data_IF_723925289942
#
_entry.id   IF_723925289942
#
_cell.length_a   1.000
_cell.length_b   1.000
_cell.length_c   1.000
_cell.angle_alpha   90.00
_cell.angle_beta   90.00
_cell.angle_gamma   90.00
#
_symmetry.space_group_name_H-M   'P 1'
#
loop_
_entity.id
_entity.type
_entity.pdbx_description
1 polymer ?
#
# COMPACT_ATOMS: atom_id res chain seq x y z
N UNK A 1 23.56 -14.68 -20.80
CA UNK A 1 23.27 -15.52 -20.80
C UNK A 1 21.93 -15.62 -22.73
N UNK A 2 22.25 -16.67 -23.11
CA UNK A 2 21.74 -16.81 -24.59
C UNK A 2 20.74 -16.93 -24.22
N UNK A 3 19.69 -16.54 -25.40
CA UNK A 3 18.32 -16.41 -25.25
C UNK A 3 17.94 -17.90 -25.38
N UNK A 4 18.33 -18.78 -26.46
CA UNK A 4 18.05 -20.23 -26.48
C UNK A 4 17.74 -21.10 -25.12
N UNK A 5 18.91 -20.92 -24.02
CA UNK A 5 18.88 -20.99 -22.69
C UNK A 5 17.61 -20.61 -21.80
N UNK A 6 17.31 -19.42 -22.20
CA UNK A 6 16.42 -18.97 -21.13
C UNK A 6 15.06 -19.27 -21.17
N UNK A 7 14.21 -19.71 -20.06
CA UNK A 7 12.72 -19.76 -20.49
C UNK A 7 12.19 -18.29 -19.98
N UNK A 8 11.84 -17.81 -21.45
CA UNK A 8 10.58 -16.44 -21.63
C UNK A 8 9.83 -16.77 -22.65
N UNK A 9 8.76 -17.63 -22.14
CA UNK A 9 7.67 -17.99 -22.33
C UNK A 9 6.68 -16.80 -23.00
N UNK A 10 6.85 -16.21 -24.58
CA UNK A 10 6.13 -15.06 -24.91
C UNK A 10 4.65 -15.59 -25.53
N UNK A 11 3.85 -14.81 -25.31
CA UNK A 11 2.48 -15.10 -25.98
C UNK A 11 1.97 -14.06 -27.11
N UNK A 12 1.73 -14.46 -28.56
CA UNK A 12 1.28 -13.79 -29.42
C UNK A 12 -0.15 -12.99 -28.76
N UNK A 13 -1.20 -13.66 -28.33
CA UNK A 13 -1.79 -13.09 -28.16
C UNK A 13 -2.18 -12.36 -26.56
N UNK A 14 -3.07 -11.81 -26.25
CA UNK A 14 -3.22 -11.15 -25.00
C UNK A 14 -4.34 -12.25 -23.88
N UNK A 15 -3.89 -12.43 -23.28
CA UNK A 15 -5.21 -13.49 -22.20
C UNK A 15 -6.24 -12.64 -22.20
N UNK A 16 -7.32 -12.88 -22.06
CA UNK A 16 -8.82 -12.34 -21.97
C UNK A 16 -9.05 -11.35 -20.47
N UNK A 17 -8.71 -12.14 -19.79
CA UNK A 17 -8.85 -12.11 -18.17
C UNK A 17 -7.93 -10.31 -18.00
N UNK A 18 -6.88 -10.06 -18.81
CA UNK A 18 -6.18 -8.63 -18.55
C UNK A 18 -6.78 -7.53 -18.95
N UNK A 19 -7.30 -6.73 -17.78
CA UNK A 19 -7.75 -5.54 -18.11
C UNK A 19 -7.05 -4.42 -18.35
N UNK A 20 -5.70 -4.26 -17.62
CA UNK A 20 -4.61 -3.04 -17.58
C UNK A 20 -3.38 -3.43 -18.81
N UNK A 21 -3.10 -2.50 -19.35
CA UNK A 21 -2.19 -2.27 -20.26
C UNK A 21 -0.64 -3.22 -19.50
N UNK A 22 -0.41 -2.92 -18.68
CA UNK A 22 0.13 -3.43 -17.50
C UNK A 22 0.35 -4.84 -17.83
N UNK A 23 -0.66 -5.43 -16.89
CA UNK A 23 -1.06 -6.80 -17.15
C UNK A 23 -0.76 -7.32 -18.25
N UNK A 24 -1.41 -6.54 -19.61
CA UNK A 24 -1.85 -7.66 -20.58
C UNK A 24 0.53 -7.85 -21.03
N UNK A 25 0.90 -6.62 -21.05
CA UNK A 25 2.37 -6.41 -21.21
C UNK A 25 3.17 -7.30 -20.47
N UNK A 26 3.16 -7.26 -19.18
CA UNK A 26 3.76 -8.44 -18.35
C UNK A 26 3.71 -9.80 -18.67
N UNK A 27 2.31 -10.44 -18.84
CA UNK A 27 1.69 -11.84 -19.21
C UNK A 27 2.43 -11.82 -20.76
N UNK A 28 2.56 -11.02 -21.82
CA UNK A 28 2.95 -11.55 -23.04
C UNK A 28 4.59 -11.56 -23.20
N UNK A 29 4.90 -10.94 -22.43
CA UNK A 29 6.67 -10.69 -22.71
C UNK A 29 7.16 -11.74 -21.55
N UNK A 30 6.03 -12.60 -20.87
CA UNK A 30 6.69 -13.98 -20.36
C UNK A 30 7.62 -13.32 -19.02
N UNK A 31 6.54 -12.13 -18.30
CA UNK A 31 7.13 -11.65 -16.72
C UNK A 31 6.75 -12.71 -15.88
N UNK A 32 5.50 -12.66 -15.97
CA UNK A 32 4.62 -13.85 -14.85
C UNK A 32 3.50 -14.43 -16.02
N UNK A 33 3.01 -15.56 -14.60
CA UNK A 33 1.35 -16.21 -15.13
C UNK A 33 1.00 -15.92 -13.96
N UNK A 34 -0.60 -15.88 -14.06
CA UNK A 34 -1.49 -15.96 -13.19
C UNK A 34 -1.55 -17.87 -12.64
N UNK A 35 -1.46 -17.71 -11.11
CA UNK A 35 -1.45 -19.23 -10.76
C UNK A 35 -2.90 -19.08 -10.35
N UNK A 36 -3.81 -18.44 -9.65
CA UNK A 36 -5.37 -18.31 -9.07
C UNK A 36 -5.31 -16.98 -9.19
N UNK A 37 -6.47 -16.23 -9.10
CA UNK A 37 -7.56 -15.05 -9.18
C UNK A 37 -6.19 -14.38 -7.52
N UNK A 38 -5.81 -12.99 -8.58
CA UNK A 38 -5.18 -12.68 -7.46
C UNK A 38 -3.71 -12.98 -7.15
N UNK A 39 -3.32 -14.00 -7.63
CA UNK A 39 -1.76 -14.73 -7.36
C UNK A 39 -1.03 -15.39 -8.44
N UNK A 40 0.02 -15.00 -8.66
CA UNK A 40 0.97 -15.10 -10.03
C UNK A 40 2.20 -15.51 -9.49
N UNK A 41 2.68 -16.50 -10.56
CA UNK A 41 4.42 -16.38 -10.64
C UNK A 41 5.46 -15.42 -11.11
N UNK A 42 6.04 -15.10 -10.39
CA UNK A 42 7.53 -14.02 -11.48
C UNK A 42 8.00 -15.28 -12.26
N UNK A 43 8.08 -15.01 -13.53
CA UNK A 43 9.03 -15.81 -14.32
C UNK A 43 10.03 -15.18 -14.12
N UNK A 44 11.68 -15.52 -14.73
CA UNK A 44 12.67 -15.65 -14.69
C UNK A 44 13.01 -13.71 -15.56
N UNK A 45 12.64 -13.59 -16.58
CA UNK A 45 12.00 -12.03 -16.60
C UNK A 45 11.80 -11.12 -15.65
N UNK A 46 10.88 -11.63 -15.25
CA UNK A 46 10.35 -10.87 -14.20
C UNK A 46 10.97 -10.52 -13.00
N UNK A 47 11.41 -11.40 -12.49
CA UNK A 47 12.01 -11.40 -11.68
C UNK A 47 13.27 -10.96 -11.29
N UNK A 48 14.44 -10.78 -12.86
CA UNK A 48 15.37 -10.25 -12.87
C UNK A 48 14.97 -8.40 -12.75
N UNK A 49 13.82 -7.92 -13.14
CA UNK A 49 12.85 -6.76 -13.12
C UNK A 49 12.85 -6.54 -11.25
N UNK A 50 12.25 -6.75 -10.66
CA UNK A 50 12.31 -7.34 -9.29
C UNK A 50 12.89 -7.12 -8.27
N UNK A 51 13.58 -7.86 -8.95
CA UNK A 51 15.03 -7.47 -8.18
C UNK A 51 16.17 -6.19 -8.31
N UNK A 52 16.04 -5.84 -9.23
CA UNK A 52 16.31 -4.42 -10.04
C UNK A 52 15.85 -3.35 -9.20
N UNK A 53 14.50 -3.31 -8.61
CA UNK A 53 13.64 -2.21 -8.45
C UNK A 53 13.94 -2.57 -6.50
N UNK A 54 14.00 -3.51 -6.01
CA UNK A 54 14.33 -3.99 -4.82
C UNK A 54 15.74 -3.45 -4.59
N UNK A 55 16.73 -3.62 -5.48
CA UNK A 55 18.30 -3.25 -5.11
C UNK A 55 18.26 -1.15 -5.25
N UNK A 56 17.19 -0.83 -5.93
CA UNK A 56 16.99 0.65 -6.27
C UNK A 56 16.53 1.09 -4.23
N UNK A 57 15.62 0.16 -4.32
CA UNK A 57 14.52 0.66 -3.09
C UNK A 57 15.65 0.27 -1.86
N UNK A 58 16.69 -1.06 -1.38
CA UNK A 58 17.60 -1.51 -0.74
C UNK A 58 18.91 -0.26 -0.41
N UNK A 59 19.35 0.33 -1.36
CA UNK A 59 19.84 1.34 -1.56
C UNK A 59 19.98 2.95 -0.97
N UNK A 60 18.26 2.80 -1.27
CA UNK A 60 17.92 4.47 -0.48
C UNK A 60 17.69 4.34 0.89
N UNK A 61 17.20 2.77 1.24
CA UNK A 61 17.18 2.46 2.83
C UNK A 61 18.28 2.65 3.19
N UNK A 62 19.13 1.93 2.87
CA UNK A 62 20.81 2.07 3.40
C UNK A 62 21.28 3.10 3.63
N UNK A 63 21.24 3.79 2.46
CA UNK A 63 21.55 5.29 2.63
C UNK A 63 21.16 5.93 3.91
N UNK A 64 19.65 6.57 4.72
CA UNK A 64 19.47 6.79 5.63
C UNK A 64 19.39 5.72 6.69
N UNK A 65 20.24 4.20 6.96
CA UNK A 65 20.56 4.20 8.22
C UNK A 65 19.62 3.01 8.29
N UNK A 66 18.66 2.29 7.57
CA UNK A 66 17.80 1.49 7.46
C UNK A 66 18.91 -0.18 7.51
N UNK A 67 18.08 -0.57 8.52
CA UNK A 67 18.43 -2.56 8.60
C UNK A 67 17.50 -3.37 8.30
N UNK A 68 18.08 -3.98 7.15
CA UNK A 68 17.24 -4.93 6.31
C UNK A 68 17.39 -6.05 7.50
N UNK A 69 16.26 -6.64 7.82
CA UNK A 69 15.27 -7.64 8.53
C UNK A 69 14.50 -8.50 7.84
N UNK A 70 14.09 -9.97 8.26
CA UNK A 70 13.45 -10.83 7.45
C UNK A 70 12.25 -10.99 8.15
N UNK A 71 11.35 -10.87 8.48
CA UNK A 71 10.56 -11.34 9.67
C UNK A 71 9.44 -12.57 8.93
N UNK A 72 8.72 -13.63 9.41
CA UNK A 72 8.05 -14.42 8.93
C UNK A 72 7.09 -14.34 8.80
N UNK A 73 6.29 -14.80 7.83
CA UNK A 73 4.89 -14.47 7.09
C UNK A 73 3.71 -14.74 7.56
N UNK A 74 3.96 -16.14 8.73
CA UNK A 74 2.88 -16.61 9.66
C UNK A 74 3.33 -16.25 10.68
N UNK A 75 2.12 -15.44 10.97
CA UNK A 75 2.16 -14.35 12.24
C UNK A 75 1.32 -15.31 13.70
N UNK A 76 1.76 -15.52 14.76
CA UNK A 76 0.76 -15.88 16.00
C UNK A 76 -0.06 -15.15 16.37
N UNK A 77 -1.22 -15.57 16.10
CA UNK A 77 -2.91 -15.11 16.68
C UNK A 77 -2.73 -13.42 18.04
N UNK A 78 -1.98 -14.36 18.90
CA UNK A 78 -1.36 -13.53 19.92
C UNK A 78 -1.06 -12.18 19.83
N UNK A 79 -0.03 -11.92 18.94
CA UNK A 79 0.72 -10.34 18.80
C UNK A 79 -0.67 -9.30 17.85
N UNK A 80 -1.53 -10.07 17.50
CA UNK A 80 -2.69 -9.46 16.68
C UNK A 80 -3.95 -8.87 18.30
N UNK A 81 -4.19 -10.13 18.97
CA UNK A 81 -4.96 -9.75 19.97
C UNK A 81 -4.54 -8.82 20.74
N UNK A 82 -3.08 -8.73 20.92
CA UNK A 82 -2.34 -7.65 21.89
C UNK A 82 -3.23 -6.23 21.21
N UNK A 83 -2.70 -5.94 19.88
CA UNK A 83 -3.19 -4.73 18.86
C UNK A 83 -4.89 -4.79 18.54
N UNK A 84 -5.43 -5.36 19.13
CA UNK A 84 -6.59 -5.63 18.95
C UNK A 84 -6.94 -6.20 17.21
N UNK A 85 -5.92 -5.55 16.56
CA UNK A 85 -6.22 -6.15 15.01
C UNK A 85 -6.82 -7.09 13.81
N UNK A 86 -6.48 -8.22 15.36
CA UNK A 86 -7.12 -9.25 14.71
C UNK A 86 -8.75 -9.44 14.31
N UNK A 87 -9.39 -8.66 15.38
CA UNK A 87 -10.72 -8.68 15.28
C UNK A 87 -11.32 -7.25 14.14
N UNK A 88 -10.67 -6.01 14.10
CA UNK A 88 -10.40 -4.51 13.56
C UNK A 88 -10.40 -4.63 11.73
N UNK A 89 -9.39 -5.58 11.66
CA UNK A 89 -8.57 -5.97 10.42
C UNK A 89 -9.64 -6.77 8.80
N UNK A 90 -10.78 -7.61 9.83
CA UNK A 90 -11.96 -7.96 9.32
C UNK A 90 -12.06 -9.52 8.17
N UNK A 91 -12.51 -9.49 7.41
CA UNK A 91 -12.27 -10.71 6.13
C UNK A 91 -10.99 -10.51 5.13
N UNK A 92 -10.00 -9.22 5.23
CA UNK A 92 -9.14 -9.50 4.56
C UNK A 92 -7.70 -10.14 5.19
N UNK A 93 -7.55 -10.65 6.30
CA UNK A 93 -6.79 -10.77 6.80
C UNK A 93 -7.17 -12.64 6.96
N UNK A 94 -5.84 -13.07 6.44
CA UNK A 94 -5.94 -14.57 5.89
C UNK A 94 -5.61 -15.47 7.22
N UNK A 95 -6.62 -15.87 8.10
CA UNK A 95 -6.66 -16.53 9.04
C UNK A 95 -6.29 -18.44 8.76
N UNK A 96 -5.29 -18.97 9.88
CA UNK A 96 -5.72 -20.41 9.63
C UNK A 96 -5.53 -21.12 11.04
N UNK A 97 -5.49 -22.28 11.08
CA UNK A 97 -5.14 -22.98 12.05
C UNK A 97 -4.34 -24.18 11.99
N UNK A 98 -3.15 -24.05 13.05
CA UNK A 98 -2.14 -24.89 12.53
C UNK A 98 -2.97 -26.55 13.12
N UNK A 99 -2.06 -27.57 13.21
CA UNK A 99 -2.56 -28.97 13.59
C UNK A 99 -2.63 -28.98 14.59
N UNK A 100 -1.96 -28.42 15.52
CA UNK A 100 -2.34 -28.45 17.55
C UNK A 100 -3.43 -27.29 17.44
N UNK A 101 -4.26 -27.06 16.68
CA UNK A 101 -5.40 -26.01 17.14
C UNK A 101 -4.86 -24.91 17.28
N UNK A 102 -3.42 -24.32 17.00
CA UNK A 102 -3.24 -22.96 17.41
C UNK A 102 -3.33 -21.79 16.22
N UNK A 103 -3.61 -20.85 16.36
CA UNK A 103 -4.61 -20.06 15.02
C UNK A 103 -3.61 -18.95 14.76
N UNK A 104 -3.42 -18.30 13.37
CA UNK A 104 -2.10 -17.92 13.28
C UNK A 104 -2.76 -16.91 11.86
N UNK A 105 -2.19 -15.90 11.48
CA UNK A 105 -2.58 -14.95 10.21
C UNK A 105 -1.38 -15.23 9.78
N UNK A 106 -1.36 -15.04 7.98
CA UNK A 106 -0.88 -14.30 6.85
C UNK A 106 -0.10 -13.42 6.97
N UNK A 107 0.38 -12.66 7.30
CA UNK A 107 1.04 -11.01 7.39
C UNK A 107 0.50 -10.28 6.51
N UNK A 108 -0.48 -9.27 6.01
CA UNK A 108 -1.02 -8.52 5.68
C UNK A 108 -0.09 -7.16 5.85
N UNK A 109 0.90 -7.11 6.92
CA UNK A 109 1.89 -6.24 7.24
C UNK A 109 2.52 -6.72 8.52
N UNK A 110 3.51 -5.75 8.99
CA UNK A 110 3.96 -6.51 10.34
C UNK A 110 4.63 -5.21 11.62
N UNK A 111 3.21 -4.65 11.63
CA UNK A 111 3.67 -3.74 13.27
C UNK A 111 3.70 -4.19 14.46
N UNK A 112 2.79 -5.51 14.05
CA UNK A 112 3.18 -6.48 15.60
C UNK A 112 4.40 -6.94 15.63
N UNK A 113 5.03 -7.25 14.60
CA UNK A 113 5.71 -8.60 14.60
C UNK A 113 7.15 -7.76 15.05
N UNK A 114 7.22 -6.65 13.91
CA UNK A 114 8.22 -5.47 14.59
C UNK A 114 8.28 -5.15 16.00
N UNK A 115 7.17 -4.45 16.25
CA UNK A 115 6.99 -4.08 17.78
C UNK A 115 7.77 -5.33 18.72
N UNK A 116 7.13 -6.64 18.58
CA UNK A 116 7.35 -7.56 19.20
C UNK A 116 9.14 -7.45 19.23
N UNK A 117 9.80 -7.85 18.40
CA UNK A 117 10.84 -7.87 18.32
C UNK A 117 11.70 -6.84 19.19
N UNK A 118 11.43 -5.16 19.09
CA UNK A 118 11.72 -4.56 19.31
C UNK A 118 11.75 -3.89 20.54
N UNK A 119 10.41 -4.43 21.01
CA UNK A 119 10.45 -4.36 22.69
C UNK A 119 10.92 -5.27 24.01
N UNK A 120 11.04 -6.73 22.83
CA UNK A 120 12.46 -8.04 23.86
C UNK A 120 14.08 -7.13 23.45
N UNK A 121 14.22 -6.47 22.62
CA UNK A 121 15.58 -6.08 21.95
C UNK A 121 16.21 -5.14 22.33
N UNK A 122 15.37 -3.35 22.49
CA UNK A 122 15.98 -2.08 22.82
C UNK A 122 15.39 -2.68 24.30
N UNK A 123 16.69 -1.96 25.56
CA UNK A 123 16.44 -1.63 26.54
C UNK A 123 16.75 -0.59 27.18
N UNK A 124 17.07 0.27 25.97
CA UNK A 124 17.05 2.19 26.69
C UNK A 124 17.21 2.92 25.21
N UNK A 125 16.53 4.23 25.79
CA UNK A 125 16.52 5.32 24.81
C UNK A 125 17.57 5.68 23.72
N UNK A 126 19.03 5.44 24.16
CA UNK A 126 20.35 5.39 23.89
C UNK A 126 20.45 4.48 22.50
N UNK A 127 20.19 3.38 22.77
CA UNK A 127 20.30 3.02 20.86
C UNK A 127 19.17 3.27 20.24
N UNK A 128 18.14 4.19 20.08
CA UNK A 128 17.18 4.89 19.12
C UNK A 128 17.87 6.32 19.02
N UNK A 129 17.35 6.39 17.35
CA UNK A 129 16.31 5.74 16.91
C UNK A 129 17.13 4.43 15.90
N UNK A 130 16.12 3.67 15.75
CA UNK A 130 15.88 3.04 15.04
C UNK A 130 15.61 2.62 13.63
N UNK A 131 15.64 2.27 12.29
CA UNK A 131 14.67 1.95 11.33
C UNK A 131 15.36 0.51 11.15
N UNK A 132 13.91 -0.44 10.56
CA UNK A 132 14.17 -1.83 10.35
C UNK A 132 13.17 -1.51 9.33
N UNK A 133 13.61 -2.57 7.89
CA UNK A 133 13.09 -2.83 6.79
C UNK A 133 13.29 -3.97 6.58
N UNK A 134 12.15 -4.62 5.33
CA UNK A 134 12.51 -5.52 5.04
C UNK A 134 11.93 -5.96 3.40
N UNK A 135 12.20 -7.25 2.89
CA UNK A 135 11.03 -6.95 1.21
C UNK A 135 10.64 -8.20 1.64
N UNK A 136 9.38 -8.25 1.71
CA UNK A 136 8.68 -9.73 1.89
C UNK A 136 7.10 -9.81 1.35
N UNK A 137 6.82 -11.10 1.03
CA UNK A 137 5.48 -11.28 0.79
C UNK A 137 4.47 -11.08 1.83
N UNK A 138 3.29 -10.86 1.60
CA UNK A 138 2.36 -10.08 2.04
C UNK A 138 1.05 -10.86 1.62
N UNK A 139 0.26 -11.45 2.62
CA UNK A 139 -1.08 -11.77 2.23
C UNK A 139 -2.54 -10.68 2.50
N UNK A 140 -3.30 -10.80 1.63
CA UNK A 140 -4.76 -9.85 1.93
C UNK A 140 -5.40 -10.72 1.45
N UNK A 141 -6.60 -11.00 2.17
CA UNK A 141 -7.65 -11.70 0.84
C UNK A 141 -8.67 -10.70 0.03
N UNK A 142 -7.78 -9.85 -0.58
CA UNK A 142 -8.55 -9.43 -1.85
C UNK A 142 -9.56 -9.92 -2.25
N UNK A 143 -11.18 -9.07 -1.89
CA UNK A 143 -12.55 -9.14 -2.56
C UNK A 143 -12.62 -9.26 -4.06
N UNK A 144 -12.00 -8.55 -4.68
CA UNK A 144 -11.69 -8.22 -6.02
C UNK A 144 -10.53 -7.96 -6.50
N UNK A 145 -9.60 -9.03 -6.83
CA UNK A 145 -8.23 -8.97 -6.95
C UNK A 145 -8.75 -8.91 -8.93
N UNK A 146 -7.76 -7.43 -9.34
CA UNK A 146 -7.54 -6.81 -10.28
C UNK A 146 -6.30 -6.62 -11.01
N UNK A 147 -6.51 -5.87 -12.12
CA UNK A 147 -5.00 -5.68 -12.56
C UNK A 147 -3.61 -5.91 -12.40
N UNK A 148 -3.72 -7.41 -12.37
CA UNK A 148 -2.33 -7.93 -12.80
C UNK A 148 -1.79 -7.75 -11.14
N UNK A 149 -0.40 -7.23 -11.21
CA UNK A 149 0.26 -7.33 -9.57
C UNK A 149 0.13 -6.03 -8.83
N UNK A 150 -0.90 -5.17 -9.18
CA UNK A 150 -1.25 -3.88 -8.98
C UNK A 150 -2.31 -4.24 -7.42
N UNK A 151 -3.57 -5.05 -7.70
CA UNK A 151 -3.99 -5.15 -6.85
C UNK A 151 -4.22 -7.03 -6.99
N UNK A 152 -3.20 -7.56 -6.10
CA UNK A 152 -3.68 -9.34 -5.80
C UNK A 152 -3.65 -9.36 -4.69
N UNK A 153 -3.99 -10.73 -3.97
CA UNK A 153 -3.89 -11.04 -2.88
C UNK A 153 -2.81 -11.66 -2.16
N UNK A 154 -1.90 -12.18 -2.84
CA UNK A 154 -0.13 -12.64 -2.80
C UNK A 154 0.18 -11.51 -3.69
N UNK A 155 1.45 -10.68 -2.85
CA UNK A 155 1.74 -9.91 -3.41
C UNK A 155 3.70 -9.63 -2.26
N UNK A 156 4.11 -8.71 -3.32
CA UNK A 156 5.57 -8.53 -2.32
C UNK A 156 5.75 -7.03 -2.13
N UNK A 157 6.11 -6.65 -1.15
CA UNK A 157 6.21 -5.07 -0.63
C UNK A 157 7.49 -4.76 0.33
N UNK A 158 7.79 -3.60 0.57
CA UNK A 158 8.68 -3.29 1.51
C UNK A 158 8.27 -2.57 2.14
N UNK A 159 7.94 -3.34 3.50
CA UNK A 159 7.60 -2.53 4.77
C UNK A 159 8.63 -1.81 5.42
N UNK A 160 8.52 -0.73 6.53
CA UNK A 160 9.77 -0.09 7.16
C UNK A 160 9.27 0.33 8.37
N UNK A 161 9.85 -0.11 9.80
CA UNK A 161 9.25 0.94 10.59
C UNK A 161 10.60 1.19 11.54
N UNK A 162 10.02 2.32 12.10
CA UNK A 162 11.32 3.65 12.87
C UNK A 162 10.77 3.76 14.49
N UNK A 163 11.70 3.55 14.86
CA UNK A 163 11.51 3.47 16.63
C UNK A 163 12.11 4.75 16.88
N UNK A 164 11.79 5.26 17.87
CA UNK A 164 12.02 6.67 18.29
C UNK A 164 11.67 6.91 19.99
N UNK A 165 12.67 8.11 20.34
CA UNK A 165 12.26 8.02 21.78
C UNK A 165 11.37 9.27 22.30
N UNK A 166 11.32 9.76 21.63
CA UNK A 166 10.13 11.41 21.21
C UNK A 166 9.95 11.27 20.12
N UNK A 167 8.52 12.08 19.95
CA UNK A 167 7.88 12.75 18.84
C UNK A 167 8.43 13.93 17.81
N UNK A 168 9.43 14.57 18.05
CA UNK A 168 9.99 15.21 17.17
C UNK A 168 11.31 14.49 16.54
N UNK A 169 11.61 13.61 17.13
CA UNK A 169 12.85 12.57 16.36
C UNK A 169 11.90 12.11 15.17
N UNK A 170 10.78 11.52 15.67
CA UNK A 170 9.79 10.18 14.56
C UNK A 170 9.70 11.52 13.33
N UNK A 171 8.79 12.53 13.82
CA UNK A 171 8.90 14.01 12.80
C UNK A 171 10.19 13.67 11.73
N UNK A 172 10.91 14.61 12.20
CA UNK A 172 12.36 14.73 11.89
C UNK A 172 12.45 13.33 10.83
N UNK A 173 12.41 11.93 11.25
CA UNK A 173 12.98 10.93 10.79
C UNK A 173 12.18 9.93 9.90
N UNK A 174 10.67 10.56 9.86
CA UNK A 174 9.63 10.44 8.26
C UNK A 174 9.53 11.67 7.47
N UNK A 175 10.29 13.03 8.00
CA UNK A 175 11.06 13.49 6.14
C UNK A 175 12.18 12.46 5.57
N UNK A 176 13.13 12.27 6.66
CA UNK A 176 14.10 11.29 5.75
C UNK A 176 13.36 10.14 5.01
N UNK A 177 12.79 9.74 5.64
CA UNK A 177 12.12 8.48 5.12
C UNK A 177 11.18 9.02 3.41
N UNK A 178 10.64 9.95 4.07
CA UNK A 178 9.77 10.95 2.34
C UNK A 178 10.90 11.32 1.52
N UNK A 179 11.88 11.55 1.49
CA UNK A 179 12.85 12.18 0.55
C UNK A 179 14.01 10.63 -0.06
N UNK A 180 13.59 9.94 0.90
CA UNK A 180 14.19 8.73 0.69
C UNK A 180 13.01 7.92 -0.69
N UNK A 181 11.89 8.39 -0.39
CA UNK A 181 10.98 7.53 -1.11
C UNK A 181 10.95 8.33 -3.01
N UNK A 182 10.58 9.59 -2.76
CA UNK A 182 10.98 10.64 -3.47
C UNK A 182 12.22 10.02 -4.75
N UNK A 183 13.11 9.99 -4.05
CA UNK A 183 14.49 9.47 -4.62
C UNK A 183 14.44 8.02 -5.30
N UNK A 184 13.58 7.40 -4.68
CA UNK A 184 13.49 5.45 -4.82
C UNK A 184 12.26 5.72 -6.43
N UNK A 185 11.60 6.65 -6.38
CA UNK A 185 10.56 7.46 -7.61
C UNK A 185 11.16 7.60 -8.58
N UNK A 186 12.45 8.60 -8.29
CA UNK A 186 13.20 9.15 -9.56
C UNK A 186 13.79 8.30 -10.20
N UNK A 187 14.74 7.56 -9.30
CA UNK A 187 15.56 6.41 -9.66
C UNK A 187 14.43 5.28 -10.71
N UNK A 188 13.59 4.94 -10.47
CA UNK A 188 12.46 4.06 -10.92
C UNK A 188 11.98 4.73 -12.35
N UNK A 189 12.38 6.29 -12.86
CA UNK A 189 11.84 6.60 -13.57
C UNK A 189 10.02 7.12 -13.60
N UNK A 190 9.51 6.81 -12.13
CA UNK A 190 7.99 7.22 -12.15
C UNK A 190 7.74 8.72 -12.64
N UNK A 191 6.91 9.31 -13.31
CA UNK A 191 5.93 10.13 -12.75
C UNK A 191 4.76 10.07 -11.30
N UNK A 192 5.45 10.80 -10.64
CA UNK A 192 4.87 10.60 -9.40
C UNK A 192 4.43 12.00 -8.43
N UNK A 193 3.39 11.75 -7.77
CA UNK A 193 3.17 13.08 -7.08
C UNK A 193 2.88 12.37 -5.51
N UNK A 194 3.66 12.50 -4.47
CA UNK A 194 3.33 12.62 -3.24
C UNK A 194 2.11 13.65 -2.73
N UNK A 195 1.16 12.74 -1.78
CA UNK A 195 -0.01 13.60 -1.85
C UNK A 195 -0.64 13.05 -0.16
N UNK A 196 -1.26 14.22 0.22
CA UNK A 196 -1.88 13.87 1.74
C UNK A 196 -2.79 12.72 1.91
N UNK A 197 -2.79 11.99 2.56
CA UNK A 197 -3.67 10.52 2.83
C UNK A 197 -4.43 10.20 4.14
N UNK A 198 -5.46 9.54 4.15
CA UNK A 198 -6.05 9.17 5.20
C UNK A 198 -4.92 7.83 6.42
N UNK A 199 -4.82 8.11 7.37
CA UNK A 199 -3.92 6.61 8.06
C UNK A 199 -4.57 5.58 8.61
N UNK A 200 -6.10 5.54 7.90
CA UNK A 200 -6.89 4.29 7.80
C UNK A 200 -6.63 3.59 9.24
N UNK A 201 -7.05 2.22 8.91
CA UNK A 201 -6.62 1.39 10.51
C UNK A 201 -5.31 0.78 10.96
N UNK A 202 -4.18 1.47 9.97
CA UNK A 202 -2.98 1.39 10.74
C UNK A 202 -2.44 2.36 12.09
N UNK A 203 -3.67 3.39 11.63
CA UNK A 203 -3.55 4.33 12.47
C UNK A 203 -2.54 5.87 12.37
N UNK A 204 -2.63 6.63 13.45
CA UNK A 204 -1.50 7.68 13.21
C UNK A 204 -1.79 9.00 12.67
N UNK A 205 -1.06 10.08 12.95
CA UNK A 205 -1.11 11.46 12.66
C UNK A 205 -0.94 11.90 11.28
N UNK A 206 -0.11 11.42 10.62
CA UNK A 206 0.12 12.10 9.24
C UNK A 206 0.45 11.40 8.47
N UNK A 207 0.49 11.19 7.06
CA UNK A 207 0.53 9.98 6.24
C UNK A 207 0.18 10.28 5.02
N UNK A 208 1.79 10.45 3.81
CA UNK A 208 1.46 10.31 2.60
C UNK A 208 1.50 9.30 1.76
N UNK A 209 1.16 9.20 0.46
CA UNK A 209 0.94 8.20 -0.34
C UNK A 209 2.19 9.20 -1.51
N UNK A 210 2.59 7.87 -1.71
CA UNK A 210 3.29 8.34 -3.26
C UNK A 210 2.51 7.94 -4.77
N UNK A 211 1.79 8.42 -5.31
CA UNK A 211 1.02 8.25 -6.29
C UNK A 211 1.70 8.35 -7.97
N UNK A 212 1.87 7.06 -8.49
CA UNK A 212 2.52 7.27 -9.79
C UNK A 212 1.20 7.64 -11.01
N UNK A 213 1.46 8.65 -11.59
CA UNK A 213 0.37 9.44 -12.74
C UNK A 213 0.02 8.71 -13.70
N UNK A 214 -0.99 7.92 -13.85
CA UNK A 214 -1.94 6.50 -14.84
C UNK A 214 -3.14 7.28 -15.04
N UNK A 215 -3.77 7.00 -16.08
CA UNK A 215 -5.01 7.12 -16.14
C UNK A 215 -5.87 5.95 -16.01
N UNK A 216 -4.86 4.81 -15.65
CA UNK A 216 -5.40 3.45 -14.88
C UNK A 216 -5.53 3.58 -13.44
N UNK A 217 -5.02 4.78 -12.69
CA UNK A 217 -5.32 4.42 -11.24
C UNK A 217 -6.64 4.52 -11.10
N UNK A 218 -6.81 3.64 -9.62
CA UNK A 218 -7.75 3.31 -9.17
C UNK A 218 -7.96 4.97 -7.98
N UNK A 219 -7.11 5.52 -7.27
CA UNK A 219 -7.13 6.92 -6.55
C UNK A 219 -7.48 8.18 -7.38
N UNK A 220 -8.16 8.91 -7.28
CA UNK A 220 -8.21 10.37 -7.44
C UNK A 220 -7.32 11.24 -6.37
N UNK A 221 -6.52 11.89 -7.12
CA UNK A 221 -6.03 13.19 -6.69
C UNK A 221 -6.51 14.53 -6.98
N UNK A 222 -6.60 15.79 -5.60
CA UNK A 222 -6.82 16.48 -6.03
C UNK A 222 -5.42 17.15 -6.01
N UNK A 223 -5.11 18.02 -6.58
CA UNK A 223 -4.10 18.76 -6.94
C UNK A 223 -3.59 20.27 -7.38
N UNK A 224 -3.39 21.23 -6.13
CA UNK A 224 -2.88 23.03 -6.75
C UNK A 224 -2.18 22.91 -7.36
N UNK A 225 -2.48 23.67 -8.40
CA UNK A 225 -1.39 24.25 -9.46
C UNK A 225 -0.18 25.60 -8.87
N UNK A 226 -1.31 26.29 -7.76
CA UNK A 226 -0.46 27.48 -7.29
C UNK A 226 0.17 27.23 -6.13
N UNK A 227 -0.26 26.47 -4.80
CA UNK A 227 0.66 26.35 -3.84
C UNK A 227 1.14 25.09 -3.44
N UNK A 228 0.84 23.95 -5.13
CA UNK A 228 1.84 22.62 -4.67
C UNK A 228 1.10 21.86 -3.26
N UNK A 229 -0.17 22.32 -3.00
CA UNK A 229 -1.23 21.10 -1.99
C UNK A 229 -1.46 20.25 -3.17
N UNK A 230 -1.49 19.09 -2.83
CA UNK A 230 -2.14 17.56 -3.02
C UNK A 230 -2.54 16.57 -1.99
N UNK A 231 -3.83 16.26 -2.25
CA UNK A 231 -4.32 15.45 -1.36
C UNK A 231 -5.06 14.09 -1.97
N UNK A 232 -4.66 12.59 -1.36
CA UNK A 232 -6.05 11.84 -1.97
C UNK A 232 -7.08 12.69 -1.63
N UNK A 233 -8.36 12.67 -2.78
CA UNK A 233 -9.62 12.85 -2.16
C UNK A 233 -10.35 12.64 -1.34
N UNK A 234 -9.95 11.58 -0.60
CA UNK A 234 -10.46 11.04 0.33
C UNK A 234 -10.28 11.64 1.80
N UNK A 235 -8.66 12.60 1.58
CA UNK A 235 -8.18 13.28 2.63
C UNK A 235 -8.55 14.91 2.40
N UNK A 236 -8.80 15.36 1.22
CA UNK A 236 -9.03 17.02 1.01
C UNK A 236 -9.48 17.47 1.40
N UNK A 237 -9.09 18.54 1.76
CA UNK A 237 -10.56 19.98 2.88
C UNK A 237 -10.97 20.52 1.82
N UNK A 238 -12.87 20.68 2.21
CA UNK A 238 -13.18 20.88 1.43
C UNK A 238 -13.35 22.40 2.54
N UNK A 239 -13.12 23.65 1.27
CA UNK A 239 -13.44 25.10 1.99
C UNK A 239 -14.80 25.56 3.05
N UNK A 240 -15.18 25.37 3.79
CA UNK A 240 -16.57 26.00 3.87
C UNK A 240 -17.31 27.17 2.84
N UNK A 241 -18.14 27.09 2.44
CA UNK A 241 -18.69 27.69 1.97
C UNK A 241 -18.88 29.22 2.56
N UNK A 242 -18.24 30.41 1.88
CA UNK A 242 -18.98 31.43 2.39
C UNK A 242 -20.27 32.24 1.94
N UNK A 243 -20.52 31.53 1.46
CA UNK A 243 -22.25 31.82 0.81
C UNK A 243 -23.27 31.33 1.61
N UNK A 244 -23.25 32.21 3.17
CA UNK A 244 -24.63 31.71 3.71
C UNK A 244 -25.41 32.04 2.97
N UNK A 245 -26.42 31.40 2.37
CA UNK A 245 -27.85 31.83 1.67
C UNK A 245 -28.42 32.91 2.60
N UNK A 246 -28.02 34.35 2.27
CA UNK A 246 -28.98 35.11 3.48
C UNK A 246 -30.21 34.55 2.92
N UNK A 247 -31.04 34.75 4.31
CA UNK A 247 -32.58 34.95 4.52
C UNK A 247 -33.42 34.59 3.34
N UNK A 248 -33.16 33.27 2.94
CA UNK A 248 -34.03 32.90 2.09
C UNK A 248 -35.30 32.23 3.18
N UNK A 249 -36.79 33.23 2.68
CA UNK A 249 -37.65 32.76 3.60
C UNK A 249 -38.13 31.53 3.19
N UNK A 250 -37.98 30.49 4.78
CA UNK A 250 -37.78 29.32 4.71
C UNK A 250 -39.44 29.12 4.27
N UNK A 251 -39.95 28.50 3.49
CA UNK A 251 -41.33 27.64 3.09
C UNK A 251 -41.55 26.43 4.50
N UNK A 252 -43.04 26.47 4.72
CA UNK A 252 -43.49 25.29 5.47
C UNK A 252 -42.95 24.18 4.75
N UNK A 253 -42.41 23.05 5.54
CA UNK A 253 -41.99 21.73 5.14
C UNK A 253 -43.75 21.21 4.45
N UNK A 254 -43.30 20.68 2.95
CA UNK A 254 -44.49 19.97 2.84
C UNK A 254 -43.99 18.56 1.59
N UNK A 255 -44.80 17.62 2.01
CA UNK A 255 -44.50 16.22 1.37
C UNK A 255 -45.26 16.16 0.02
N UNK A 256 -44.52 15.80 -1.06
CA UNK A 256 -44.59 15.77 -2.05
C UNK A 256 -44.83 14.29 -2.67
N UNK A 257 -45.51 13.88 -3.35
CA UNK A 257 -45.84 13.05 -4.07
C UNK A 257 -45.05 12.63 -5.00
N UNK A 258 -43.81 11.73 -5.20
CA UNK A 258 -42.88 12.01 -6.12
C UNK A 258 -42.79 10.26 -6.66
N UNK A 259 -43.99 10.04 -7.40
CA UNK A 259 -43.96 8.36 -8.15
C UNK A 259 -43.03 8.47 -8.90
N UNK A 260 -41.72 7.16 -8.90
CA UNK A 260 -41.17 6.53 -9.86
C UNK A 260 -39.63 7.26 -10.62
N UNK A 261 -39.34 8.64 -9.08
CA UNK A 261 -38.13 9.19 -9.61
C UNK A 261 -37.29 8.61 -8.06
N UNK A 262 -35.72 8.15 -8.71
CA UNK A 262 -35.53 7.34 -7.75
C UNK A 262 -34.16 8.14 -7.79
N UNK A 263 -33.60 9.28 -8.64
CA UNK A 263 -31.79 9.70 -8.25
C UNK A 263 -32.28 10.75 -7.79
N UNK A 264 -30.97 11.91 -7.62
CA UNK A 264 -31.39 13.41 -7.46
C UNK A 264 -31.82 14.58 -8.58
N UNK A 265 -31.32 13.82 -9.97
CA UNK A 265 -31.62 14.27 -11.04
C UNK A 265 -33.35 13.91 -11.54
N UNK A 266 -33.90 13.41 -10.79
CA UNK A 266 -34.90 12.58 -11.22
C UNK A 266 -36.17 13.39 -10.29
#
# INVERSE_FOLDING_TARGET
MKLSEYFLPTLRETPAEADTISQKLMLRAGMMRKLASGVYEWLPFGLRVLKKVEQIVREEMDKIGGLEVSLPLLLPRELWDETGRWALYGKELMRLQDRKEGEFALGPTHEEVITDLVRNEVRSYRELPKMFYQFGTKFRDEIRPRFGVMRAREFYMKDAYSFHATEEDAERYYKIVFNAYAKICDRCGFKYRPVEAETGAIGGSFSHEFMVLAETGEEEIVSCASCGYAANVERAEIAKSQKVRENAKLEPLKEIYTPNLRTVEE
#
